data_IF_853257611815
#
_entry.id   IF_853257611815
#
_cell.length_a   1.000
_cell.length_b   1.000
_cell.length_c   1.000
_cell.angle_alpha   90.00
_cell.angle_beta   90.00
_cell.angle_gamma   90.00
#
_symmetry.space_group_name_H-M   'P 1'
#
loop_
_entity.id
_entity.type
_entity.pdbx_description
1 polymer ?
#
# COMPACT_ATOMS: atom_id res chain seq x y z
N UNK A 1 -3.76 -23.81 20.90
CA UNK A 1 -4.04 -23.05 20.25
C UNK A 1 -4.66 -22.42 19.00
N UNK A 2 -5.73 -22.06 19.08
CA UNK A 2 -6.38 -22.04 17.64
C UNK A 2 -5.40 -20.72 16.70
N UNK A 3 -5.22 -20.94 15.53
CA UNK A 3 -4.53 -20.32 14.45
C UNK A 3 -5.47 -19.49 14.34
N UNK A 4 -5.44 -18.03 14.69
CA UNK A 4 -6.35 -16.57 14.58
C UNK A 4 -5.49 -16.16 12.95
N UNK A 5 -6.39 -16.25 12.10
CA UNK A 5 -6.43 -16.37 10.49
C UNK A 5 -7.29 -14.66 10.05
N UNK A 6 -6.89 -13.57 9.55
CA UNK A 6 -7.91 -12.74 9.08
C UNK A 6 -8.86 -13.63 7.68
N UNK A 7 -9.86 -12.88 7.45
CA UNK A 7 -10.44 -13.38 7.14
C UNK A 7 -10.37 -13.28 4.84
N UNK A 8 -10.79 -14.10 4.24
CA UNK A 8 -10.48 -14.08 3.04
C UNK A 8 -10.43 -12.09 2.67
N UNK A 9 -11.31 -11.77 2.75
CA UNK A 9 -11.95 -10.19 2.26
C UNK A 9 -11.11 -9.19 3.06
N UNK A 10 -10.51 -9.42 4.25
CA UNK A 10 -9.89 -8.43 5.15
C UNK A 10 -8.28 -8.45 4.24
N UNK A 11 -7.70 -9.68 3.92
CA UNK A 11 -6.65 -9.80 3.25
C UNK A 11 -6.91 -9.61 1.47
N UNK A 12 -8.17 -9.81 0.84
CA UNK A 12 -7.96 -9.07 0.10
C UNK A 12 -8.27 -7.23 -0.36
N UNK A 13 -9.28 -7.11 0.75
CA UNK A 13 -9.23 -5.17 0.94
C UNK A 13 -7.57 -4.38 1.07
N UNK A 14 -6.90 -5.14 2.06
CA UNK A 14 -5.67 -4.91 2.69
C UNK A 14 -4.60 -4.84 1.61
N UNK A 15 -4.35 -6.11 0.55
CA UNK A 15 -3.84 -6.32 -0.98
C UNK A 15 -4.11 -4.99 -1.61
N UNK A 16 -5.33 -4.37 -1.70
CA UNK A 16 -6.12 -3.64 -2.74
C UNK A 16 -5.13 -2.38 -2.28
N UNK A 17 -5.56 -1.56 -0.97
CA UNK A 17 -5.12 -0.62 -0.27
C UNK A 17 -3.24 -0.72 -0.27
N UNK A 18 -2.57 -1.48 0.07
CA UNK A 18 -1.55 -1.70 -0.39
C UNK A 18 -1.35 -1.30 -2.33
N UNK A 19 -1.61 -1.54 -2.76
CA UNK A 19 -1.52 -1.25 -4.34
C UNK A 19 -1.54 0.53 -4.31
N UNK A 20 -2.66 0.65 -4.10
CA UNK A 20 -3.51 1.79 -4.14
C UNK A 20 -2.99 2.72 -3.76
N UNK A 21 -2.17 2.99 -2.14
CA UNK A 21 -1.14 3.47 -1.78
C UNK A 21 0.30 3.44 -2.70
N UNK A 22 0.64 2.95 -2.89
CA UNK A 22 1.55 2.52 -3.52
C UNK A 22 1.95 3.39 -4.99
N UNK A 23 0.72 3.30 -5.44
CA UNK A 23 0.47 3.78 -6.85
C UNK A 23 0.26 5.24 -7.15
N UNK A 24 -0.63 5.70 -5.89
CA UNK A 24 -0.53 7.10 -5.47
C UNK A 24 0.90 7.70 -4.49
N UNK A 25 1.77 6.99 -4.08
CA UNK A 25 2.74 7.83 -3.91
C UNK A 25 4.20 7.84 -5.26
N UNK A 26 3.63 7.04 -5.82
CA UNK A 26 4.20 6.94 -7.39
C UNK A 26 3.89 7.87 -8.30
N UNK A 27 2.73 8.51 -8.30
CA UNK A 27 1.83 9.52 -9.16
C UNK A 27 2.29 10.51 -8.57
N UNK A 28 2.18 10.63 -6.84
CA UNK A 28 2.64 12.38 -5.97
C UNK A 28 4.50 12.39 -6.44
N UNK A 29 4.92 11.25 -6.09
CA UNK A 29 6.32 11.25 -6.60
C UNK A 29 7.02 12.21 -8.12
N UNK A 30 6.18 11.97 -8.92
CA UNK A 30 6.45 11.74 -10.32
C UNK A 30 5.61 13.44 -10.55
N UNK A 31 4.86 14.16 -10.23
CA UNK A 31 4.14 14.52 -10.23
C UNK A 31 4.97 16.11 -9.67
N UNK A 32 5.67 15.83 -8.18
CA UNK A 32 6.29 16.25 -7.71
C UNK A 32 7.87 16.72 -7.95
N UNK A 33 8.39 15.77 -8.87
CA UNK A 33 9.77 15.51 -8.90
C UNK A 33 10.91 15.73 -7.65
N UNK A 34 10.15 14.77 -6.54
CA UNK A 34 11.11 14.60 -5.53
C UNK A 34 11.45 13.06 -5.61
N UNK A 35 12.22 12.58 -5.48
CA UNK A 35 13.13 11.26 -5.06
C UNK A 35 12.63 10.77 -4.20
N UNK A 36 12.36 9.49 -4.08
CA UNK A 36 11.31 8.40 -3.71
C UNK A 36 12.09 8.05 -2.38
N UNK A 37 13.33 8.50 -2.19
CA UNK A 37 14.27 8.78 -1.14
C UNK A 37 13.93 9.93 -0.13
N UNK A 38 13.14 10.91 -0.22
CA UNK A 38 12.91 11.86 0.47
C UNK A 38 11.49 11.68 0.97
N UNK A 39 10.94 10.58 0.82
CA UNK A 39 9.15 10.13 1.23
C UNK A 39 9.30 9.24 2.39
N UNK A 40 11.20 8.13 2.45
CA UNK A 40 11.11 7.34 3.33
C UNK A 40 11.39 7.87 4.54
#
# INVERSE_FOLDING_TARGET
MKKRNFSAEFKRESAQLVVDQNDTVAVAVSAMEVGLSTMT
#
